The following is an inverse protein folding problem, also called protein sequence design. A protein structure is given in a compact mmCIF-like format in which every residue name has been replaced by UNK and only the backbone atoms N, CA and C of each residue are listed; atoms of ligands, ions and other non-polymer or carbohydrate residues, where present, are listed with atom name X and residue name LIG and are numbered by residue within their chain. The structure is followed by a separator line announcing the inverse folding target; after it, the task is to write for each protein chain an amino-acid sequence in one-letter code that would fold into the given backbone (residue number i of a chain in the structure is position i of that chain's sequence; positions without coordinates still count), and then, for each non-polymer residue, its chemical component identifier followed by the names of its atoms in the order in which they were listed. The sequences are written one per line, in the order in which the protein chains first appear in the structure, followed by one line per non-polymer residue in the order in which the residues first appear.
data_IF_848109929217
#
_entry.id   IF_848109929217
#
_cell.length_a   1.000
_cell.length_b   1.000
_cell.length_c   1.000
_cell.angle_alpha   90.00
_cell.angle_beta   90.00
_cell.angle_gamma   90.00
#
_symmetry.space_group_name_H-M   'P 1'
#
loop_
_entity.id
_entity.type
_entity.pdbx_description
1 polymer ?
#
# COMPACT_ATOMS: atom_id res chain seq x y z
N UNK A 1 -18.93 -3.01 17.26
CA UNK A 1 -18.33 -4.25 16.45
C UNK A 1 -17.42 -3.38 15.76
N UNK A 2 -15.82 -3.61 16.12
CA UNK A 2 -14.96 -3.39 15.26
C UNK A 2 -14.70 -4.18 14.27
N UNK A 3 -15.68 -4.23 12.95
CA UNK A 3 -14.91 -4.74 11.63
C UNK A 3 -13.62 -5.24 11.77
N UNK A 4 -13.52 -6.97 11.54
CA UNK A 4 -12.26 -7.24 11.26
C UNK A 4 -11.12 -5.99 10.17
N UNK A 5 -10.26 -5.26 10.62
CA UNK A 5 -9.08 -4.76 10.21
C UNK A 5 -9.19 -5.54 8.68
N UNK A 6 -9.10 -6.42 8.55
CA UNK A 6 -8.88 -7.04 7.10
C UNK A 6 -10.16 -7.12 6.67
N UNK A 7 -11.25 -6.70 7.12
CA UNK A 7 -12.48 -6.55 6.12
C UNK A 7 -12.72 -4.92 5.69
N UNK A 8 -12.39 -4.36 6.33
CA UNK A 8 -12.02 -2.50 6.22
C UNK A 8 -11.25 -2.62 5.53
N UNK A 9 -9.71 -3.39 5.18
CA UNK A 9 -8.66 -3.22 4.60
C UNK A 9 -9.17 -3.57 2.73
N UNK A 10 -9.86 -4.73 3.20
CA UNK A 10 -10.40 -5.29 1.68
C UNK A 10 -11.14 -4.56 0.70
N UNK A 11 -12.63 -3.67 1.60
CA UNK A 11 -13.02 -3.00 0.89
C UNK A 11 -12.51 -1.53 0.73
N UNK A 12 -11.51 -0.95 1.51
CA UNK A 12 -10.98 -0.18 0.58
C UNK A 12 -9.82 -0.04 -0.53
N UNK A 13 -8.94 -1.52 -0.29
CA UNK A 13 -8.30 -1.86 -1.45
C UNK A 13 -9.40 -1.83 -2.69
N UNK A 14 -10.32 -2.25 -2.69
CA UNK A 14 -11.16 -2.67 -4.03
C UNK A 14 -11.41 -1.12 -4.30
N UNK A 15 -12.23 -0.03 -3.31
CA UNK A 15 -12.15 1.45 -4.23
C UNK A 15 -10.69 1.95 -4.44
N UNK A 16 -9.44 1.56 -4.07
CA UNK A 16 -8.46 2.01 -4.81
C UNK A 16 -7.74 1.45 -5.41
N UNK A 17 -8.22 0.42 -6.19
CA UNK A 17 -8.27 -0.35 -7.27
C UNK A 17 -9.51 0.53 -8.19
N UNK A 18 -10.44 0.27 -7.74
CA UNK A 18 -11.22 1.60 -8.87
C UNK A 18 -10.67 2.24 -9.12
N UNK A 19 -10.24 3.22 -8.50
CA UNK A 19 -9.90 4.53 -8.50
C UNK A 19 -8.67 4.61 -9.28
N UNK A 20 -7.45 3.87 -9.11
CA UNK A 20 -6.33 3.48 -10.03
C UNK A 20 -6.95 3.51 -12.02
N UNK A 21 -8.11 1.89 -11.98
CA UNK A 21 -8.66 1.79 -12.92
C UNK A 21 -9.52 3.43 -13.89
N UNK A 22 -9.83 4.09 -12.74
CA UNK A 22 -10.32 5.44 -13.76
C UNK A 22 -9.28 6.80 -13.70
N UNK A 23 -8.04 6.75 -12.97
CA UNK A 23 -6.53 7.49 -13.28
C UNK A 23 -6.22 7.22 -14.66
N UNK A 24 -7.13 6.12 -15.43
CA UNK A 24 -6.57 5.47 -17.10
C UNK A 24 -5.33 5.06 -16.71
N UNK A 25 -4.83 4.47 -15.53
CA UNK A 25 -3.35 3.78 -15.58
C UNK A 25 -3.60 2.67 -16.15
N UNK A 26 -1.45 2.39 -16.75
CA UNK A 26 -1.43 1.41 -17.39
C UNK A 26 -2.07 -0.16 -16.41
N UNK A 27 -2.08 -0.98 -16.96
CA UNK A 27 -2.55 -2.65 -15.88
C UNK A 27 -1.30 -2.40 -15.20
N UNK A 28 0.03 -2.48 -16.14
CA UNK A 28 1.33 -2.68 -15.16
C UNK A 28 1.18 -1.87 -13.90
N UNK A 29 1.19 -0.67 -14.15
CA UNK A 29 1.21 0.26 -12.76
C UNK A 29 0.39 0.09 -11.91
N UNK A 30 -1.10 -0.36 -12.39
CA UNK A 30 -2.18 -1.00 -11.37
C UNK A 30 -1.95 -1.85 -10.77
N UNK A 31 -0.99 -3.12 -11.19
CA UNK A 31 -0.94 -4.33 -10.26
C UNK A 31 0.45 -3.78 -9.34
N UNK A 32 1.52 -2.92 -9.89
CA UNK A 32 2.61 -2.10 -9.01
C UNK A 32 2.03 -1.71 -7.62
N UNK A 33 0.77 -0.36 -7.36
CA UNK A 33 0.48 0.03 -6.58
C UNK A 33 0.07 -0.72 -5.96
N UNK A 34 -1.11 -1.15 -6.36
CA UNK A 34 -1.89 -2.59 -5.67
C UNK A 34 -1.14 -3.54 -5.09
N UNK A 35 0.30 -4.13 -5.46
CA UNK A 35 1.44 -4.70 -4.56
C UNK A 35 1.62 -4.05 -3.11
N UNK A 36 2.02 -2.83 -3.69
CA UNK A 36 2.52 -1.56 -2.93
C UNK A 36 1.42 -1.85 -1.28
N UNK A 37 -0.26 -1.27 -1.22
CA UNK A 37 -0.89 -1.00 -0.58
C UNK A 37 -0.78 -2.60 0.08
N UNK A 38 -0.65 -3.69 -0.34
CA UNK A 38 -0.77 -5.03 0.29
C UNK A 38 0.55 -5.40 1.01
N UNK A 39 0.94 -4.86 0.37
CA UNK A 39 2.80 -4.64 1.60
C UNK A 39 2.60 -4.18 2.67
N UNK A 40 2.95 -3.02 2.39
CA UNK A 40 2.35 -2.16 3.78
C UNK A 40 1.44 -2.56 4.37
N UNK A 41 -0.15 -2.63 3.95
CA UNK A 41 -1.02 -3.50 4.53
C UNK A 41 -0.94 -4.85 5.35
N UNK A 42 0.14 -5.39 4.79
CA UNK A 42 0.65 -6.65 5.76
C UNK A 42 1.74 -6.54 6.80
N UNK A 43 2.33 -5.50 6.25
CA UNK A 43 3.19 -4.89 7.82
C UNK A 43 2.51 -4.37 8.65
N UNK A 44 1.49 -3.40 8.71
CA UNK A 44 0.96 -2.88 9.59
C UNK A 44 -0.41 -3.53 9.72
N UNK A 45 -0.65 -4.62 9.67
CA UNK A 45 -1.71 -5.43 10.52
C UNK A 45 -3.05 -5.09 9.71
N UNK A 46 -3.21 -4.64 8.52
CA UNK A 46 -3.89 -3.83 7.50
C UNK A 46 -4.70 -2.99 8.36
N UNK A 47 -4.23 -1.65 9.44
CA UNK A 47 -4.18 -0.79 9.71
C UNK A 47 -3.80 0.73 8.83
N UNK A 48 -4.28 0.46 7.93
CA UNK A 48 -4.07 2.32 7.12
C UNK A 48 -4.72 3.65 7.74
N UNK A 49 -5.21 3.64 8.20
CA UNK A 49 -6.27 4.60 8.71
C UNK A 49 -5.68 5.58 9.54
N UNK A 50 -4.08 5.23 10.52
CA UNK A 50 -4.21 6.28 11.12
C UNK A 50 -2.20 6.34 11.35
N UNK A 51 -1.94 5.96 9.70
CA UNK A 51 -0.42 5.96 9.87
C UNK A 51 0.54 7.15 9.94
N UNK A 52 1.13 7.18 10.77
CA UNK A 52 1.68 8.38 10.61
C UNK A 52 3.27 8.74 9.82
N UNK A 53 3.96 9.76 9.64
CA UNK A 53 5.15 9.89 8.50
C UNK A 53 6.17 9.30 9.34
N UNK A 54 6.22 9.29 10.54
CA UNK A 54 7.26 8.56 11.15
C UNK A 54 7.26 6.86 10.76
N UNK A 55 6.12 6.54 10.91
CA UNK A 55 5.73 4.81 10.75
C UNK A 55 6.01 4.81 9.61
N UNK A 56 5.82 5.56 8.20
CA UNK A 56 6.25 5.20 7.34
C UNK A 56 7.59 5.42 6.62
N UNK A 57 8.27 6.49 7.33
CA UNK A 57 9.77 6.64 7.15
C UNK A 57 10.48 5.33 7.64
N UNK A 58 10.25 4.60 9.03
CA UNK A 58 10.91 3.75 9.70
C UNK A 58 10.53 2.85 8.65
N UNK A 59 9.70 2.59 8.11
CA UNK A 59 8.76 1.16 7.23
C UNK A 59 9.82 1.28 5.66
N UNK A 60 9.98 2.45 5.32
CA UNK A 60 10.54 2.42 4.00
C UNK A 60 12.10 2.40 4.25
N UNK A 61 12.59 3.01 4.91
CA UNK A 61 13.91 2.59 5.75
C UNK A 61 14.29 1.42 5.93
N UNK A 62 13.89 0.70 6.08
CA UNK A 62 13.85 -0.82 6.77
C UNK A 62 13.50 -1.68 5.11
N UNK A 63 12.59 -1.06 4.63
CA UNK A 63 12.77 -1.84 3.44
C UNK A 63 13.73 -1.64 2.28
N UNK A 64 14.69 -0.64 2.19
CA UNK A 64 15.54 -0.15 1.43
C UNK A 64 16.78 -1.08 2.15
N UNK A 65 16.82 -1.26 3.49
CA UNK A 65 18.26 -2.42 2.97
C UNK A 65 17.47 -3.59 2.57
N UNK A 66 16.26 -3.66 2.62
CA UNK A 66 16.02 -5.69 2.45
C UNK A 66 16.10 -5.64 0.68
N UNK A 67 15.54 -4.47 0.18
CA UNK A 67 15.04 -4.58 -1.10
C UNK A 67 15.92 -3.69 -2.13
N UNK A 68 16.07 -3.84 -3.51
CA UNK A 68 16.26 -3.39 -4.40
C UNK A 68 15.34 -1.56 -4.46
N UNK A 69 15.96 -0.15 -4.60
CA UNK A 69 15.63 0.87 -4.65
C UNK A 69 14.09 0.83 -5.43
N UNK A 70 14.46 -0.10 -6.67
CA UNK A 70 13.73 -0.10 -7.65
C UNK A 70 12.12 -0.46 -7.30
N UNK A 71 12.65 -1.30 -6.21
CA UNK A 71 11.16 -2.05 -5.48
C UNK A 71 10.65 -1.19 -4.46
N UNK A 72 11.25 -0.04 -3.89
CA UNK A 72 11.16 0.71 -2.79
C UNK A 72 10.09 1.63 -3.46
N UNK A 73 10.96 2.44 -4.84
CA UNK A 73 10.20 3.42 -5.44
C UNK A 73 8.82 3.36 -6.22
N UNK A 74 9.09 1.96 -6.39
CA UNK A 74 7.35 1.14 -6.57
C UNK A 74 6.24 1.52 -5.52
N UNK A 75 7.12 1.19 -4.33
CA UNK A 75 5.76 1.28 -3.09
C UNK A 75 5.20 2.68 -2.81
N UNK A 76 6.96 3.57 -2.88
CA UNK A 76 6.29 5.06 -2.35
C UNK A 76 5.77 5.48 -2.79
N UNK A 77 5.50 5.28 -4.52
CA UNK A 77 4.72 5.63 -5.46
C UNK A 77 3.25 5.26 -6.05
N UNK A 78 3.13 4.02 -4.95
CA UNK A 78 1.91 3.57 -4.82
C UNK A 78 0.94 3.62 -3.64
N UNK A 79 1.00 4.42 -2.60
CA UNK A 79 0.79 5.20 -1.83
C UNK A 79 -0.23 6.38 -2.09
#
# INVERSE_FOLDING_TARGET
MKTSNKADFKRDYQIHLKHLKLKGLQPSTIDAYARAIRRIGAHFDYRLDDLSEAQLTDYFSDLLDSRSWSVVKHDLYGL
#
